data_IF_990480271730
#
_entry.id   IF_990480271730
#
_cell.length_a   1.000
_cell.length_b   1.000
_cell.length_c   1.000
_cell.angle_alpha   90.00
_cell.angle_beta   90.00
_cell.angle_gamma   90.00
#
_symmetry.space_group_name_H-M   'P 1'
#
loop_
_entity.id
_entity.type
_entity.pdbx_description
1 polymer ?
#
# COMPACT_ATOMS: atom_id res chain seq x y z
N UNK A 1 1.44 13.87 -27.49
CA UNK A 1 1.69 14.65 -26.64
C UNK A 1 1.92 13.65 -24.91
N UNK A 2 2.87 14.01 -24.39
CA UNK A 2 3.22 13.12 -23.74
C UNK A 2 2.50 13.35 -22.46
N UNK A 3 1.81 12.61 -21.97
CA UNK A 3 0.88 12.31 -21.18
C UNK A 3 1.43 11.76 -19.44
N UNK A 4 2.22 10.64 -19.64
CA UNK A 4 2.83 10.26 -18.63
C UNK A 4 3.83 10.84 -17.98
N UNK A 5 4.65 11.85 -18.58
CA UNK A 5 5.45 12.55 -18.39
C UNK A 5 4.81 14.14 -17.81
N UNK A 6 3.89 14.47 -18.25
CA UNK A 6 2.42 15.39 -16.95
C UNK A 6 2.14 14.86 -16.28
N UNK A 7 1.67 13.69 -15.61
CA UNK A 7 1.01 12.96 -14.55
C UNK A 7 2.09 12.63 -13.75
N UNK A 8 3.82 12.42 -14.27
CA UNK A 8 5.08 12.24 -13.46
C UNK A 8 4.93 14.20 -12.87
N UNK A 9 4.63 14.94 -13.29
CA UNK A 9 4.69 16.20 -12.84
C UNK A 9 3.63 17.07 -11.85
N UNK A 10 2.66 16.27 -11.93
CA UNK A 10 1.53 16.39 -11.50
C UNK A 10 1.54 15.74 -10.00
N UNK A 11 1.93 14.49 -10.00
CA UNK A 11 2.43 13.73 -8.69
C UNK A 11 3.34 14.31 -7.88
N UNK A 12 4.50 14.50 -9.15
CA UNK A 12 5.86 15.44 -8.40
C UNK A 12 5.38 16.59 -7.53
N UNK A 13 4.48 17.12 -7.90
CA UNK A 13 4.10 18.46 -7.34
C UNK A 13 2.70 18.97 -6.67
N UNK A 14 2.10 17.90 -6.58
CA UNK A 14 0.70 17.65 -5.64
C UNK A 14 0.61 16.14 -4.88
N UNK A 15 1.43 15.45 -5.10
CA UNK A 15 1.81 14.23 -4.51
C UNK A 15 2.14 14.21 -2.98
N UNK A 16 1.75 13.20 -2.38
CA UNK A 16 2.74 13.03 -0.96
C UNK A 16 3.38 11.89 -0.83
N UNK A 17 4.49 11.77 0.38
CA UNK A 17 5.15 10.48 0.51
C UNK A 17 3.89 9.67 1.12
N UNK A 18 4.32 8.56 1.03
CA UNK A 18 3.48 7.07 1.89
C UNK A 18 4.47 6.15 1.90
N UNK A 19 4.16 5.42 2.94
CA UNK A 19 5.22 3.57 3.35
C UNK A 19 4.03 2.94 2.06
N UNK A 20 4.88 2.11 1.10
CA UNK A 20 4.16 1.09 0.36
C UNK A 20 4.82 -0.28 1.59
N UNK A 21 4.09 -0.99 1.97
CA UNK A 21 4.51 -2.39 2.45
C UNK A 21 4.26 -3.83 1.44
N UNK A 22 5.17 -3.79 0.44
CA UNK A 22 4.80 -4.98 -0.36
C UNK A 22 4.97 -6.42 0.09
N UNK A 23 4.40 -7.27 0.07
CA UNK A 23 4.75 -8.71 0.14
C UNK A 23 5.27 -9.54 -0.85
N UNK A 24 5.98 -10.13 -1.09
CA UNK A 24 7.14 -11.64 -1.91
C UNK A 24 6.26 -12.18 -1.34
N UNK A 25 5.01 -12.74 -2.49
CA UNK A 25 4.34 -13.96 -2.59
C UNK A 25 5.22 -15.26 -2.51
N UNK A 26 6.67 -15.22 -3.30
CA UNK A 26 7.25 -16.08 -3.35
C UNK A 26 7.92 -16.52 -2.35
N UNK A 27 8.04 -16.00 -0.76
CA UNK A 27 8.88 -16.16 0.21
C UNK A 27 8.00 -16.28 1.56
N UNK A 28 7.71 -17.14 1.78
CA UNK A 28 6.83 -17.31 3.37
C UNK A 28 7.64 -17.02 3.81
N UNK A 29 7.61 -16.15 5.35
CA UNK A 29 7.97 -15.96 6.38
C UNK A 29 8.83 -17.05 7.60
N UNK A 30 9.76 -16.82 7.81
CA UNK A 30 10.09 -18.07 9.01
C UNK A 30 9.05 -18.22 9.82
N UNK A 31 8.11 -17.22 10.24
CA UNK A 31 7.24 -17.35 11.42
C UNK A 31 5.90 -17.83 10.72
N UNK A 32 5.76 -18.70 9.56
CA UNK A 32 4.74 -18.99 9.03
C UNK A 32 4.59 -20.48 9.30
N UNK A 33 3.42 -20.87 9.73
CA UNK A 33 2.79 -21.92 9.79
C UNK A 33 2.14 -22.77 8.75
N UNK A 34 2.75 -23.54 8.20
CA UNK A 34 2.20 -24.68 6.68
C UNK A 34 0.56 -25.47 7.67
N UNK A 35 0.76 -26.15 8.68
CA UNK A 35 -0.28 -26.72 9.03
C UNK A 35 -1.20 -25.98 9.40
N UNK A 36 -0.98 -24.75 9.85
CA UNK A 36 -2.27 -23.35 10.67
C UNK A 36 -2.33 -22.81 9.22
N UNK A 37 -1.92 -22.50 8.13
CA UNK A 37 -2.08 -21.63 7.27
C UNK A 37 -2.07 -20.37 7.84
N UNK A 38 -1.29 -20.27 9.00
CA UNK A 38 -1.80 -18.45 10.03
C UNK A 38 0.34 -18.72 10.04
N UNK A 39 0.34 -17.15 10.53
CA UNK A 39 1.90 -16.19 10.52
C UNK A 39 1.20 -16.12 12.17
N UNK A 40 2.66 -15.31 12.74
CA UNK A 40 2.72 -15.08 14.11
C UNK A 40 2.25 -13.54 13.74
N UNK A 41 0.73 -13.34 14.29
CA UNK A 41 0.36 -11.72 14.37
C UNK A 41 1.75 -10.66 14.28
N UNK A 42 2.30 -11.27 15.49
CA UNK A 42 3.18 -10.19 16.03
C UNK A 42 4.73 -10.19 15.60
N UNK A 43 4.96 -11.13 13.95
CA UNK A 43 6.11 -11.58 13.61
C UNK A 43 6.51 -10.11 13.05
N UNK A 44 7.92 -9.97 13.42
CA UNK A 44 8.51 -8.21 12.89
C UNK A 44 9.13 -8.17 11.55
N UNK A 45 8.86 -9.28 10.95
CA UNK A 45 9.48 -9.48 9.57
C UNK A 45 8.31 -9.85 8.48
N UNK A 46 7.35 -10.25 8.72
CA UNK A 46 5.75 -10.03 7.95
C UNK A 46 4.81 -9.31 8.61
N UNK A 47 4.43 -8.80 9.92
CA UNK A 47 4.15 -8.13 10.47
C UNK A 47 2.50 -8.93 10.27
N UNK A 48 2.48 -9.82 10.76
CA UNK A 48 1.33 -11.15 10.76
C UNK A 48 0.61 -11.56 9.69
N UNK A 49 1.45 -11.32 8.38
CA UNK A 49 0.96 -11.34 6.82
C UNK A 49 1.41 -12.72 6.23
N UNK A 50 2.41 -13.33 6.84
CA UNK A 50 3.24 -14.56 6.73
C UNK A 50 4.12 -14.39 5.55
N UNK A 51 4.16 -13.56 4.43
CA UNK A 51 5.31 -13.74 3.69
C UNK A 51 6.44 -12.21 4.07
N UNK A 52 7.88 -12.17 3.41
CA UNK A 52 8.72 -11.72 3.78
C UNK A 52 8.30 -10.30 2.76
N UNK A 53 8.03 -9.42 3.68
CA UNK A 53 7.55 -7.92 3.39
C UNK A 53 9.06 -6.78 3.32
N UNK A 54 8.50 -6.10 2.00
CA UNK A 54 9.34 -5.14 1.80
C UNK A 54 8.69 -3.85 2.26
N UNK A 55 9.07 -2.55 3.05
CA UNK A 55 8.70 -1.41 3.23
C UNK A 55 9.42 -0.42 2.31
N UNK A 56 8.39 0.12 1.45
CA UNK A 56 9.40 1.50 0.54
C UNK A 56 8.72 3.18 0.49
N UNK A 57 9.22 4.30 0.57
CA UNK A 57 8.63 5.03 -0.20
C UNK A 57 8.02 5.08 -0.88
N UNK A 58 6.92 6.01 -1.07
CA UNK A 58 6.16 6.20 -2.76
C UNK A 58 5.47 7.57 -2.45
N UNK A 59 5.47 8.00 -3.45
CA UNK A 59 5.09 9.46 -4.24
C UNK A 59 4.21 8.80 -4.77
N UNK A 60 2.92 9.10 -3.85
CA UNK A 60 1.23 9.49 -4.55
C UNK A 60 0.49 10.66 -4.38
N UNK A 61 -0.48 10.10 -4.94
CA UNK A 61 -1.77 11.44 -4.82
C UNK A 61 -3.12 10.16 -4.40
N UNK A 62 -3.95 11.39 -3.50
CA UNK A 62 -5.17 10.24 -3.42
C UNK A 62 -6.59 10.87 -3.34
N UNK A 63 -7.49 10.47 -3.67
CA UNK A 63 -8.92 10.73 -3.24
C UNK A 63 -9.60 10.25 -2.58
N UNK A 64 -10.02 11.14 -0.96
CA UNK A 64 -11.27 10.27 -0.23
C UNK A 64 -12.42 10.99 -0.72
N UNK A 65 -13.03 10.30 -1.28
CA UNK A 65 -14.72 11.10 -1.80
C UNK A 65 -15.21 10.15 -0.78
N UNK A 66 -16.19 11.11 0.48
CA UNK A 66 -17.12 10.69 0.89
C UNK A 66 -18.76 9.75 0.45
N UNK A 67 -18.29 10.06 -0.84
CA UNK A 67 -19.12 9.21 -2.14
C UNK A 67 -18.17 8.05 -2.41
N UNK A 68 -18.75 6.51 -2.40
CA UNK A 68 -18.56 5.51 -2.79
C UNK A 68 -17.96 5.61 -4.02
N UNK A 69 -16.96 5.12 -4.60
CA UNK A 69 -16.52 5.11 -5.68
C UNK A 69 -17.12 3.58 -6.39
N UNK A 70 -18.04 3.72 -7.29
CA UNK A 70 -18.32 2.49 -7.51
C UNK A 70 -17.43 1.97 -8.79
N UNK A 71 -16.44 1.15 -8.72
CA UNK A 71 -16.42 0.33 -9.42
C UNK A 71 -17.55 -1.26 -9.56
N UNK A 72 -18.22 -1.44 -10.74
CA UNK A 72 -18.80 -2.79 -10.99
C UNK A 72 -17.99 -3.97 -10.63
N UNK A 73 -16.94 -4.38 -10.87
CA UNK A 73 -15.78 -5.22 -10.30
C UNK A 73 -15.34 -5.47 -9.40
N UNK A 74 -15.10 -4.18 -7.98
CA UNK A 74 -15.17 -4.24 -6.83
C UNK A 74 -16.43 -4.50 -5.91
N UNK A 75 -17.27 -5.09 -6.85
CA UNK A 75 -18.46 -5.68 -5.59
C UNK A 75 -17.91 -7.14 -5.77
N UNK A 76 -17.40 -7.51 -4.70
CA UNK A 76 -17.06 -8.45 -4.24
C UNK A 76 -18.20 -8.92 -3.09
N UNK A 77 -19.03 -9.75 -3.25
CA UNK A 77 -20.42 -10.21 -2.66
C UNK A 77 -19.10 -11.11 -1.27
N UNK A 78 -19.46 -10.41 -0.20
CA UNK A 78 -19.22 -10.88 0.50
C UNK A 78 -19.84 -11.82 1.00
N UNK A 79 -19.90 -13.63 1.78
CA UNK A 79 -20.41 -14.50 1.61
C UNK A 79 -22.04 -14.14 2.52
N UNK A 80 -21.91 -13.16 3.25
CA UNK A 80 -23.14 -12.32 3.61
C UNK A 80 -23.99 -11.22 3.50
N UNK A 81 -23.85 -10.79 2.20
CA UNK A 81 -24.81 -10.25 1.54
C UNK A 81 -24.19 -8.72 1.25
N UNK A 82 -22.68 -8.37 1.89
CA UNK A 82 -22.45 -6.81 1.99
C UNK A 82 -21.97 -6.51 0.87
N UNK A 83 -22.37 -5.41 0.42
CA UNK A 83 -21.74 -4.79 -0.78
C UNK A 83 -20.21 -3.65 -0.02
N UNK A 84 -18.90 -4.61 -0.44
CA UNK A 84 -18.43 -3.60 -0.02
C UNK A 84 -17.55 -2.44 -1.27
N UNK A 85 -18.15 -1.20 -1.36
CA UNK A 85 -17.58 -0.33 -2.14
C UNK A 85 -16.68 0.27 -1.42
N UNK A 86 -15.01 0.45 -2.74
CA UNK A 86 -14.06 1.31 -2.04
C UNK A 86 -14.25 2.58 -2.08
N UNK A 87 -14.20 2.88 -1.05
CA UNK A 87 -14.29 4.61 -0.33
C UNK A 87 -13.11 5.47 -0.27
N UNK A 88 -12.05 4.81 -0.74
CA UNK A 88 -10.66 5.47 -1.26
C UNK A 88 -10.24 5.07 -2.45
N UNK A 89 -8.97 5.86 -2.87
CA UNK A 89 -8.27 5.18 -4.69
C UNK A 89 -6.77 6.47 -4.13
N UNK A 90 -5.94 5.54 -4.15
CA UNK A 90 -4.84 5.92 -4.59
C UNK A 90 -4.15 6.16 -5.62
N UNK A 91 -3.48 6.78 -6.43
CA UNK A 91 -3.04 7.05 -7.63
C UNK A 91 -1.92 7.23 -7.54
N UNK A 92 -1.08 5.83 -7.97
CA UNK A 92 0.62 6.28 -8.19
C UNK A 92 1.22 6.16 -9.58
N UNK A 93 2.47 6.28 -9.30
CA UNK A 93 3.33 6.89 -10.52
C UNK A 93 3.13 5.37 -11.56
N UNK A 94 3.56 5.27 -12.71
CA UNK A 94 3.42 4.20 -13.47
C UNK A 94 4.44 2.88 -12.95
N UNK A 95 5.31 3.57 -12.59
CA UNK A 95 6.74 2.61 -12.28
C UNK A 95 6.53 1.74 -10.84
N UNK A 96 5.54 2.42 -10.27
CA UNK A 96 4.65 1.43 -8.74
C UNK A 96 5.04 0.42 -8.88
N UNK A 97 5.51 -1.08 -9.00
CA UNK A 97 5.09 -2.27 -8.74
C UNK A 97 3.96 -2.26 -7.82
N UNK A 98 2.84 -2.55 -7.62
CA UNK A 98 1.75 -2.94 -7.00
C UNK A 98 0.98 -3.90 -6.95
N UNK A 99 0.62 -4.59 -5.61
CA UNK A 99 0.43 -5.92 -6.29
C UNK A 99 -1.06 -6.10 -4.88
N UNK A 100 -2.33 -6.53 -5.29
CA UNK A 100 -2.86 -6.92 -4.47
C UNK A 100 -2.57 -7.63 -2.89
N UNK A 101 -3.47 -6.85 -1.96
CA UNK A 101 -2.98 -6.88 -0.56
C UNK A 101 -1.76 -6.37 -0.51
N UNK A 102 -1.02 -5.82 -0.88
CA UNK A 102 -0.17 -4.88 -0.36
C UNK A 102 -0.51 -3.82 0.61
N UNK A 103 0.11 -3.38 1.40
CA UNK A 103 -0.43 -2.35 2.17
C UNK A 103 -0.17 -0.66 2.11
N UNK A 104 -0.80 0.43 2.20
CA UNK A 104 -0.28 1.89 2.17
C UNK A 104 -0.50 1.88 3.58
N UNK A 105 0.53 2.57 3.65
CA UNK A 105 0.53 2.98 5.08
C UNK A 105 0.61 5.07 5.53
N UNK A 106 -0.47 5.27 5.58
CA UNK A 106 -0.46 7.22 5.74
C UNK A 106 0.34 7.63 6.57
N UNK A 107 1.47 8.25 6.32
CA UNK A 107 2.34 8.82 7.52
C UNK A 107 2.97 9.91 7.07
N UNK A 108 3.29 10.86 7.94
CA UNK A 108 3.71 12.03 8.06
C UNK A 108 5.59 12.20 7.73
N UNK A 109 6.20 13.01 7.18
CA UNK A 109 7.48 13.18 7.34
C UNK A 109 8.21 14.47 7.66
N UNK A 110 9.00 14.08 8.43
CA UNK A 110 9.91 14.65 9.10
C UNK A 110 11.18 14.76 8.59
N UNK A 111 11.83 15.79 7.64
CA UNK A 111 12.66 15.19 7.10
C UNK A 111 12.43 13.96 6.21
N UNK A 112 13.93 13.24 6.78
CA UNK A 112 13.59 11.87 5.93
C UNK A 112 13.45 10.56 6.59
N UNK A 113 12.41 11.01 7.93
CA UNK A 113 11.74 10.06 8.96
C UNK A 113 10.62 10.42 9.07
N UNK A 114 10.01 8.80 8.50
CA UNK A 114 8.62 8.91 8.76
C UNK A 114 8.08 8.86 9.93
N UNK A 115 6.58 9.54 10.46
CA UNK A 115 6.04 9.58 11.13
C UNK A 115 4.33 9.01 11.28
N UNK A 116 4.58 7.75 12.03
CA UNK A 116 2.73 7.52 11.75
C UNK A 116 1.82 8.14 12.64
N UNK A 117 0.81 8.76 12.34
CA UNK A 117 0.00 10.02 12.88
C UNK A 117 -1.32 8.86 13.31
N UNK A 118 -1.17 7.89 12.73
CA UNK A 118 -2.81 7.24 12.93
C UNK A 118 -3.91 7.40 11.93
N UNK A 119 -3.57 8.48 10.70
CA UNK A 119 -4.12 8.23 9.11
C UNK A 119 -4.62 6.69 8.58
N UNK A 120 -3.89 6.23 8.93
CA UNK A 120 -4.50 4.72 9.04
C UNK A 120 -3.73 3.80 7.90
N UNK A 121 -3.86 2.47 8.04
CA UNK A 121 -3.21 1.44 7.41
C UNK A 121 -4.18 0.97 6.29
N UNK A 122 -4.05 0.76 5.11
CA UNK A 122 -4.97 0.75 3.97
C UNK A 122 -4.52 -0.61 2.91
N UNK A 123 -5.46 -1.69 3.10
CA UNK A 123 -5.14 -2.76 2.28
C UNK A 123 -5.63 -2.78 1.04
N UNK A 124 -4.72 -2.34 -0.21
CA UNK A 124 -4.98 -2.62 -1.88
C UNK A 124 -6.39 -3.75 -2.01
N UNK A 125 -6.90 -3.64 -2.22
CA UNK A 125 -8.17 -4.47 -3.26
C UNK A 125 -8.15 -4.52 -4.15
N UNK A 126 -7.55 -3.52 -4.95
CA UNK A 126 -7.69 -4.00 -6.53
C UNK A 126 -6.45 -2.85 -6.96
N UNK A 127 -6.55 -3.09 -8.27
CA UNK A 127 -5.45 -2.00 -8.85
C UNK A 127 -6.12 -2.42 -10.73
N UNK A 128 -6.14 -0.85 -10.97
CA UNK A 128 -6.65 -0.24 -12.10
C UNK A 128 -5.57 0.01 -12.88
N UNK A 129 -4.79 -0.23 -14.03
CA UNK A 129 -4.01 0.32 -14.71
C UNK A 129 -4.66 1.19 -15.87
N UNK A 130 -4.04 2.68 -15.31
CA UNK A 130 -4.07 3.56 -16.79
C UNK A 130 -3.72 3.73 -17.83
N UNK A 131 -4.32 3.35 -18.78
CA UNK A 131 -3.05 3.27 -19.74
C UNK A 131 -3.91 4.44 -21.31
N UNK A 132 -3.43 4.76 -22.58
CA UNK A 132 -3.68 5.94 -23.31
C UNK A 132 -3.38 5.43 -24.48
N UNK A 133 -3.60 5.61 -25.37
CA UNK A 133 -3.97 5.43 -27.09
C UNK A 133 -2.53 4.50 -26.81
N UNK A 134 -2.25 3.42 -27.66
CA UNK A 134 -0.73 2.49 -28.13
C UNK A 134 -0.80 1.76 -26.76
N UNK A 135 -1.64 1.82 -25.71
CA UNK A 135 -1.28 0.73 -24.37
C UNK A 135 -0.33 1.38 -23.72
N UNK A 136 0.31 2.56 -23.56
CA UNK A 136 1.27 2.89 -22.67
C UNK A 136 0.64 3.60 -20.96
N UNK A 137 1.24 2.27 -20.29
CA UNK A 137 1.08 3.02 -18.76
C UNK A 137 1.21 3.94 -18.49
N UNK A 138 0.21 4.83 -18.27
CA UNK A 138 0.01 6.13 -17.57
C UNK A 138 0.50 6.38 -16.17
N UNK A 139 -0.14 5.81 -15.65
CA UNK A 139 -0.72 5.65 -14.06
C UNK A 139 -1.23 4.39 -13.55
N UNK A 140 -1.13 3.91 -12.35
CA UNK A 140 -1.73 3.06 -11.53
C UNK A 140 -2.65 3.68 -10.34
N UNK A 141 -4.04 3.29 -10.62
CA UNK A 141 -5.32 2.95 -9.62
C UNK A 141 -4.97 2.48 -8.50
N UNK A 142 -4.95 2.55 -7.02
CA UNK A 142 -5.01 1.58 -6.73
C UNK A 142 -6.30 2.03 -5.46
N UNK A 143 -7.69 0.76 -5.35
CA UNK A 143 -8.52 0.92 -4.84
C UNK A 143 -8.07 0.03 -3.28
N UNK A 144 -8.30 0.61 -2.07
CA UNK A 144 -8.50 -0.01 -0.98
C UNK A 144 -9.61 -0.50 -0.42
N UNK A 145 -9.28 -1.28 0.98
CA UNK A 145 -10.67 -1.80 1.57
C UNK A 145 -10.92 -0.50 2.32
N UNK A 146 -12.24 -0.43 2.47
CA UNK A 146 -13.06 0.63 3.52
C UNK A 146 -12.65 0.26 5.14
N UNK A 147 -12.53 -0.71 5.53
CA UNK A 147 -11.83 -0.80 6.95
C UNK A 147 -10.35 -0.49 6.73
N UNK A 148 -9.61 0.31 7.51
CA UNK A 148 -8.57 0.23 7.61
C UNK A 148 -7.82 -1.06 8.82
N UNK A 149 -6.55 -1.30 8.46
CA UNK A 149 -5.93 -2.02 9.50
C UNK A 149 -5.88 -1.32 10.63
N UNK A 150 -6.15 -1.65 12.21
CA UNK A 150 -6.05 -0.91 12.97
C UNK A 150 -4.58 -1.96 13.82
N UNK A 151 -3.83 -1.53 13.81
CA UNK A 151 -2.22 -1.80 14.01
C UNK A 151 -1.76 -0.40 14.55
N UNK A 152 -1.29 -0.65 15.73
CA UNK A 152 -0.32 0.74 16.59
C UNK A 152 1.41 0.51 15.82
N UNK A 153 1.70 1.47 15.15
CA UNK A 153 3.00 1.54 14.64
C UNK A 153 3.51 2.55 15.82
N UNK A 154 4.20 2.06 16.15
CA UNK A 154 5.22 3.72 17.50
C UNK A 154 6.44 4.04 16.70
N UNK A 155 6.94 3.24 15.58
CA UNK A 155 7.88 4.24 14.75
C UNK A 155 8.34 3.33 13.53
N UNK A 156 9.66 3.83 12.62
CA UNK A 156 10.07 3.18 11.53
C UNK A 156 11.75 3.30 11.47
N UNK A 157 12.29 2.29 11.53
CA UNK A 157 13.72 2.32 11.43
C UNK A 157 13.87 2.47 9.96
N UNK A 158 14.91 3.14 9.81
CA UNK A 158 15.50 3.73 7.83
C UNK A 158 16.48 2.37 7.89
N UNK A 159 16.40 1.87 6.91
CA UNK A 159 17.94 0.90 6.76
C UNK A 159 17.90 1.16 5.23
N UNK A 160 19.24 1.10 5.06
CA UNK A 160 20.40 1.81 3.81
C UNK A 160 20.89 0.41 3.57
N UNK A 161 20.37 -0.01 2.14
CA UNK A 161 21.09 -1.17 1.38
C UNK A 161 21.21 -1.22 -0.27
N UNK A 162 22.78 -0.96 -0.39
CA UNK A 162 22.96 -1.21 -1.75
C UNK A 162 22.11 0.26 -2.65
N UNK A 163 22.53 1.44 -1.54
CA UNK A 163 21.82 2.59 -2.65
C UNK A 163 20.20 2.53 -2.47
N UNK A 164 19.68 1.52 -1.72
CA UNK A 164 18.22 1.74 -1.74
C UNK A 164 17.63 2.38 -0.39
N UNK A 165 16.89 3.15 0.24
CA UNK A 165 16.45 3.48 1.21
C UNK A 165 14.92 2.16 1.79
N UNK A 166 14.98 1.60 2.91
CA UNK A 166 13.83 0.43 3.29
C UNK A 166 13.41 1.34 4.42
N UNK A 167 12.41 0.59 4.83
CA UNK A 167 11.94 0.66 5.98
C UNK A 167 11.16 -0.39 6.87
N UNK A 168 11.53 -0.51 8.09
CA UNK A 168 11.16 -1.45 9.27
C UNK A 168 10.66 -1.00 10.32
N UNK A 169 9.13 -1.48 10.70
CA UNK A 169 8.21 -1.19 11.59
C UNK A 169 9.24 -1.66 12.62
N UNK A 170 9.24 -0.46 13.97
CA UNK A 170 9.23 -1.11 15.27
C UNK A 170 8.38 -1.14 16.10
N UNK A 171 8.15 -2.33 16.74
CA UNK A 171 7.53 -2.78 17.86
C UNK A 171 8.53 -3.27 19.18
N UNK A 172 7.51 -3.10 20.35
CA UNK A 172 8.29 -3.35 21.25
C UNK A 172 8.71 -4.17 21.82
N UNK A 173 10.08 -4.91 22.06
CA UNK A 173 9.83 -6.71 22.62
C UNK A 173 9.85 -6.10 23.92
N UNK A 174 8.30 -6.72 24.42
CA UNK A 174 7.61 -6.67 25.81
C UNK A 174 8.88 -8.07 26.28
#
# INVERSE_FOLDING_TARGET
MDLKNKYKEIISKYGYDILLLQQNKKRRCSCYDEKTQSADRRCPFCYGLGYVSTITRQKIRDIDSGVPVTLPLITATNTYGGLSVATRAYYFLPEATLTENDLIIDVEWQGDTPIYTGKGIYQIAHIDPQRFEGGELIFNKAYVKDTPINKQIRGFKIVQDNNKVFYELSEERG
#
